data_IF_376568950618
#
_entry.id   IF_376568950618
#
_cell.length_a   1.000
_cell.length_b   1.000
_cell.length_c   1.000
_cell.angle_alpha   90.00
_cell.angle_beta   90.00
_cell.angle_gamma   90.00
#
_symmetry.space_group_name_H-M   'P 1'
#
loop_
_entity.id
_entity.type
_entity.pdbx_description
1 polymer ?
#
# COMPACT_ATOMS: atom_id res chain seq x y z
N UNK A 1 12.92 -3.52 8.51
CA UNK A 1 12.09 -3.08 7.48
C UNK A 1 11.96 -3.54 6.10
N UNK A 2 12.44 -4.26 5.24
CA UNK A 2 12.34 -4.99 4.18
C UNK A 2 12.22 -6.16 4.46
N UNK A 3 13.07 -7.05 5.44
CA UNK A 3 13.05 -8.24 5.62
C UNK A 3 11.48 -8.82 6.22
N UNK A 4 10.76 -7.78 7.30
CA UNK A 4 9.25 -7.94 7.88
C UNK A 4 8.55 -7.93 6.52
N UNK A 5 8.79 -7.21 5.48
CA UNK A 5 7.83 -7.27 4.76
C UNK A 5 8.13 -8.36 4.07
N UNK A 6 9.52 -8.90 3.19
CA UNK A 6 9.60 -10.28 2.84
C UNK A 6 8.98 -10.98 3.20
N UNK A 7 9.54 -11.78 4.49
CA UNK A 7 8.52 -12.59 5.77
C UNK A 7 7.38 -12.44 6.19
N UNK A 8 6.69 -11.68 6.55
CA UNK A 8 5.64 -11.16 7.42
C UNK A 8 4.16 -10.38 6.68
N UNK A 9 3.51 -10.77 7.07
CA UNK A 9 2.18 -10.24 6.66
C UNK A 9 1.33 -10.83 5.57
N UNK A 10 1.09 -11.94 5.84
CA UNK A 10 -0.10 -13.00 5.05
C UNK A 10 -0.90 -12.56 4.98
N UNK A 11 -1.71 -12.10 6.27
CA UNK A 11 -3.25 -12.10 6.28
C UNK A 11 -3.48 -10.48 5.26
N UNK A 12 -2.64 -9.51 5.27
CA UNK A 12 -3.01 -8.77 4.49
C UNK A 12 -2.78 -9.07 3.09
N UNK A 13 -2.25 -9.22 2.56
CA UNK A 13 -1.51 -10.36 1.36
C UNK A 13 -2.89 -10.81 0.86
N UNK A 14 -3.33 -11.88 1.39
CA UNK A 14 -4.46 -12.63 1.48
C UNK A 14 -5.82 -11.74 1.32
N UNK A 15 -6.17 -11.14 2.07
CA UNK A 15 -7.26 -9.92 2.48
C UNK A 15 -7.53 -8.96 1.67
N UNK A 16 -6.13 -8.62 1.35
CA UNK A 16 -6.17 -7.15 0.77
C UNK A 16 -5.44 -7.45 -0.65
N UNK A 17 -5.89 -8.19 -1.26
CA UNK A 17 -5.27 -8.22 -2.64
C UNK A 17 -4.65 -7.05 -3.54
N UNK A 18 -3.46 -6.96 -3.81
CA UNK A 18 -2.99 -6.01 -4.66
C UNK A 18 -3.88 -5.60 -6.09
N UNK A 19 -4.38 -4.45 -5.99
CA UNK A 19 -5.49 -3.75 -7.29
C UNK A 19 -5.04 -2.64 -7.24
N UNK A 20 -4.12 -1.85 -7.93
CA UNK A 20 -3.69 -0.46 -7.99
C UNK A 20 -4.56 0.23 -8.85
N UNK A 21 -5.61 0.09 -9.42
CA UNK A 21 -6.88 0.69 -9.86
C UNK A 21 -7.84 1.04 -8.79
N UNK A 22 -8.04 -0.35 -8.15
CA UNK A 22 -9.27 -0.24 -7.29
C UNK A 22 -9.39 0.75 -6.23
N UNK A 23 -10.69 1.32 -5.94
CA UNK A 23 -11.11 2.35 -4.68
C UNK A 23 -12.33 1.43 -4.24
N UNK A 24 -12.36 1.02 -3.01
CA UNK A 24 -13.55 0.08 -2.54
C UNK A 24 -13.13 0.43 -0.92
N UNK A 25 -14.54 0.26 -0.21
CA UNK A 25 -14.32 0.78 1.28
C UNK A 25 -14.84 -0.74 1.69
N UNK A 26 -13.71 -1.24 2.07
CA UNK A 26 -14.04 -2.37 2.31
C UNK A 26 -13.99 -2.40 3.96
N UNK A 27 -14.13 -2.95 5.30
CA UNK A 27 -14.63 -2.73 6.38
C UNK A 27 -14.39 -3.59 7.71
N UNK A 28 -14.48 -4.81 6.64
CA UNK A 28 -14.74 -5.98 7.82
C UNK A 28 -13.76 -7.44 7.56
N UNK A 29 -12.35 -6.81 8.06
CA UNK A 29 -11.30 -7.75 8.52
C UNK A 29 -10.87 -8.33 9.55
N UNK A 30 -10.79 -9.58 8.94
CA UNK A 30 -9.97 -10.42 10.52
C UNK A 30 -9.59 -9.51 11.21
N UNK A 31 -9.49 -10.05 12.43
CA UNK A 31 -8.76 -9.52 13.79
C UNK A 31 -7.15 -9.85 13.43
N UNK A 32 -6.84 -10.78 12.75
CA UNK A 32 -5.68 -10.96 12.60
C UNK A 32 -5.00 -10.29 11.74
N UNK A 33 -5.96 -10.02 10.58
CA UNK A 33 -5.73 -8.56 9.34
C UNK A 33 -5.68 -7.19 9.51
N UNK A 34 -6.19 -7.12 10.89
CA UNK A 34 -6.47 -5.40 11.47
C UNK A 34 -5.29 -5.63 12.54
N UNK A 35 -4.79 -6.28 13.15
CA UNK A 35 -3.60 -6.25 13.83
C UNK A 35 -1.98 -5.82 12.83
N UNK A 36 -2.41 -6.87 11.54
CA UNK A 36 -1.04 -6.34 10.77
C UNK A 36 -1.11 -5.23 10.11
N UNK A 37 -2.40 -4.73 9.91
CA UNK A 37 -2.50 -3.28 9.48
C UNK A 37 -2.16 -2.29 10.59
N UNK A 38 -2.40 -2.27 12.09
CA UNK A 38 -2.30 -1.62 12.87
C UNK A 38 -0.46 -1.88 12.92
N UNK A 39 0.26 -2.74 13.11
CA UNK A 39 1.57 -3.22 13.11
C UNK A 39 2.93 -2.53 11.80
N UNK A 40 1.83 -2.42 10.44
CA UNK A 40 2.18 -1.57 9.48
C UNK A 40 2.32 0.00 10.04
N UNK A 41 1.16 0.32 9.99
CA UNK A 41 0.84 1.65 10.10
C UNK A 41 1.78 2.34 11.38
N UNK A 42 1.84 1.40 12.92
CA UNK A 42 3.33 1.79 13.69
C UNK A 42 4.51 1.86 12.91
N UNK A 43 4.74 0.59 12.21
CA UNK A 43 6.18 0.43 11.72
C UNK A 43 6.44 1.80 11.23
N UNK A 44 5.53 2.32 9.81
CA UNK A 44 6.03 3.65 9.00
C UNK A 44 5.95 4.51 10.28
N UNK A 45 5.10 5.04 11.01
CA UNK A 45 4.76 6.15 12.17
C UNK A 45 6.43 6.28 12.49
N UNK A 46 7.00 4.96 13.35
CA UNK A 46 8.25 4.67 13.61
C UNK A 46 9.53 5.02 13.11
N UNK A 47 9.48 4.93 11.87
CA UNK A 47 10.09 4.69 10.52
C UNK A 47 10.55 6.77 10.32
N UNK A 48 9.15 7.05 10.12
CA UNK A 48 8.89 8.84 9.43
C UNK A 48 9.11 9.34 11.00
N UNK A 49 9.09 9.18 12.58
CA UNK A 49 8.84 9.77 13.24
C UNK A 49 10.53 10.22 13.23
N UNK A 50 11.53 8.94 13.12
CA UNK A 50 13.03 8.96 13.07
C UNK A 50 13.50 9.82 12.27
N UNK A 51 13.07 10.06 10.87
CA UNK A 51 13.37 10.80 9.77
C UNK A 51 12.86 12.34 8.84
N UNK A 52 11.80 12.19 9.88
CA UNK A 52 10.12 13.25 8.98
C UNK A 52 11.06 14.61 8.61
N UNK A 53 12.68 14.67 9.11
CA UNK A 53 13.65 16.22 8.96
C UNK A 53 14.42 15.77 7.74
N UNK A 54 14.53 14.67 7.14
CA UNK A 54 15.82 14.21 5.86
C UNK A 54 14.73 13.96 4.69
N UNK A 55 13.51 14.35 4.35
CA UNK A 55 12.95 14.58 3.44
C UNK A 55 11.62 13.69 3.34
N UNK A 56 10.61 12.75 2.44
CA UNK A 56 9.38 12.63 2.77
C UNK A 56 8.87 10.87 2.94
N UNK A 57 10.63 10.23 2.25
CA UNK A 57 10.29 8.67 2.32
C UNK A 57 10.53 8.14 3.99
N UNK A 58 10.38 6.71 4.30
CA UNK A 58 10.28 6.03 5.06
C UNK A 58 11.73 6.43 5.89
N UNK A 59 13.22 6.37 5.15
CA UNK A 59 14.24 6.92 5.80
C UNK A 59 14.97 8.52 5.52
N UNK A 60 14.01 9.07 5.51
CA UNK A 60 13.85 10.37 4.45
C UNK A 60 14.64 10.91 2.94
N UNK A 61 15.25 9.76 2.76
CA UNK A 61 16.04 9.93 1.21
C UNK A 61 15.20 8.64 0.83
N UNK A 62 14.87 8.69 -0.84
CA UNK A 62 14.13 7.07 -1.43
C UNK A 62 15.50 6.02 -0.94
N UNK A 63 15.05 4.66 -0.66
CA UNK A 63 15.72 3.93 -0.50
C UNK A 63 14.66 2.78 -1.11
N UNK A 64 15.31 1.59 -0.96
CA UNK A 64 14.94 0.08 -1.47
C UNK A 64 13.55 0.09 -0.72
N UNK A 65 13.70 0.33 0.51
CA UNK A 65 12.73 -0.01 1.60
C UNK A 65 11.17 0.38 0.73
N UNK A 66 11.07 1.64 0.40
CA UNK A 66 9.95 2.76 0.07
C UNK A 66 9.75 1.91 -1.02
N UNK A 67 10.42 1.27 -1.78
CA UNK A 67 9.81 0.69 -3.08
C UNK A 67 9.43 -0.83 -2.75
N UNK A 68 9.79 -1.99 -1.79
CA UNK A 68 9.35 -2.99 -1.09
C UNK A 68 7.83 -2.83 -0.45
N UNK A 69 7.42 -1.38 0.21
CA UNK A 69 6.11 -1.43 0.64
C UNK A 69 5.68 -0.56 -0.09
N UNK A 70 5.38 -0.36 -1.20
CA UNK A 70 5.00 0.62 -2.57
C UNK A 70 3.63 0.03 -2.67
N UNK A 71 4.09 -1.51 -2.99
CA UNK A 71 2.83 -2.65 -3.30
C UNK A 71 1.83 -2.53 -1.95
N UNK A 72 2.23 -2.69 -0.45
CA UNK A 72 1.63 -2.44 0.49
C UNK A 72 0.32 -1.03 0.24
N UNK A 73 1.55 0.30 0.18
CA UNK A 73 0.64 1.48 0.00
C UNK A 73 -0.77 1.34 -0.27
N UNK A 74 -0.36 0.61 -1.80
CA UNK A 74 -1.73 0.82 -2.55
C UNK A 74 -2.16 -0.19 -2.44
N UNK A 75 -2.42 -1.10 -1.56
CA UNK A 75 -3.44 -2.10 -0.66
C UNK A 75 -4.26 -0.98 0.06
N UNK A 76 -3.35 -0.24 0.95
CA UNK A 76 -4.24 0.72 1.59
C UNK A 76 -4.99 1.58 1.16
N UNK A 77 -4.42 2.40 0.41
CA UNK A 77 -5.29 3.08 -0.79
C UNK A 77 -6.65 2.54 -1.78
N UNK A 78 -6.35 1.11 -2.38
CA UNK A 78 -7.36 0.57 -2.81
C UNK A 78 -8.56 0.05 -1.59
N UNK A 79 -8.43 -0.55 -0.16
CA UNK A 79 -9.33 -1.10 0.53
C UNK A 79 -10.22 0.49 1.16
N UNK A 80 -9.31 1.50 0.99
CA UNK A 80 -9.74 2.74 2.17
C UNK A 80 -9.25 2.36 3.52
N UNK A 81 -7.84 1.67 3.77
CA UNK A 81 -7.59 1.57 5.13
C UNK A 81 -7.03 2.90 5.85
N UNK A 82 -8.10 3.24 7.10
CA UNK A 82 -7.41 4.14 7.51
C UNK A 82 -5.98 4.16 8.07
N UNK A 83 -5.18 5.33 8.20
CA UNK A 83 -3.82 4.97 8.27
C UNK A 83 -3.50 6.47 8.81
N UNK A 84 -2.68 6.50 10.01
CA UNK A 84 -2.16 7.68 10.87
C UNK A 84 -1.56 8.56 9.93
N UNK A 85 -1.93 9.76 10.36
CA UNK A 85 -0.74 11.03 9.45
C UNK A 85 0.06 10.90 8.92
N UNK A 86 1.33 10.70 9.36
CA UNK A 86 2.77 10.09 8.93
C UNK A 86 2.78 9.17 7.98
N UNK A 87 1.98 7.85 8.12
CA UNK A 87 2.07 6.91 7.24
C UNK A 87 1.27 7.34 6.32
N UNK A 88 0.11 7.90 6.21
CA UNK A 88 -0.44 8.82 5.13
C UNK A 88 0.12 9.57 4.30
N UNK A 89 1.12 10.76 5.12
CA UNK A 89 1.40 11.56 4.08
C UNK A 89 2.79 10.38 3.49
N UNK A 90 3.22 9.73 3.90
CA UNK A 90 4.07 8.57 3.15
C UNK A 90 3.90 8.25 1.65
N UNK A 91 2.81 7.75 2.34
CA UNK A 91 1.55 6.71 1.04
C UNK A 91 1.74 8.07 -0.55
N UNK A 92 1.66 9.25 0.45
CA UNK A 92 1.21 10.47 -0.92
C UNK A 92 2.62 10.59 -1.40
N UNK A 93 3.68 10.12 -0.85
CA UNK A 93 4.89 10.60 -1.17
C UNK A 93 5.54 9.60 -2.34
N UNK A 94 5.14 8.09 -1.57
CA UNK A 94 5.01 7.26 -2.95
C UNK A 94 4.33 7.45 -4.24
N UNK A 95 3.10 7.76 -3.85
CA UNK A 95 2.28 7.68 -5.04
C UNK A 95 2.72 9.48 -5.98
N UNK A 96 3.45 10.23 -5.24
CA UNK A 96 4.21 11.30 -6.09
C UNK A 96 5.36 10.96 -6.79
N UNK A 97 5.97 9.56 -6.17
CA UNK A 97 7.08 9.12 -7.10
C UNK A 97 7.24 9.24 -8.53
N UNK A 98 8.19 9.95 -9.58
CA UNK A 98 7.97 9.40 -11.13
C UNK A 98 7.98 7.54 -11.04
N UNK A 99 8.23 6.80 -10.49
CA UNK A 99 9.01 5.24 -11.27
C UNK A 99 7.49 4.97 -10.40
N UNK A 100 6.82 4.91 -9.86
CA UNK A 100 5.32 4.99 -9.26
C UNK A 100 4.22 5.05 -10.06
N UNK A 101 4.53 6.53 -10.18
CA UNK A 101 3.43 6.90 -11.46
C UNK A 101 3.98 5.97 -13.09
N UNK A 102 4.57 6.07 -13.23
CA UNK A 102 4.83 5.19 -14.38
C UNK A 102 4.50 3.94 -14.19
N UNK A 103 4.65 3.02 -13.08
CA UNK A 103 4.37 1.97 -13.16
C UNK A 103 2.52 1.62 -13.15
N UNK A 104 2.20 2.78 -12.31
CA UNK A 104 0.55 2.47 -12.43
C UNK A 104 -0.21 3.16 -13.32
N UNK A 105 0.92 3.99 -14.22
CA UNK A 105 0.33 4.05 -15.66
C UNK A 105 0.54 3.56 -16.61
N UNK A 106 1.26 2.18 -16.85
CA UNK A 106 1.74 1.06 -17.24
C UNK A 106 0.58 -0.28 -16.75
N UNK A 107 -0.13 -0.20 -15.72
CA UNK A 107 -1.24 -1.14 -15.38
C UNK A 107 -3.00 -0.63 -16.04
N UNK A 108 -2.56 -0.29 -16.71
CA UNK A 108 -3.81 0.17 -18.32
C UNK A 108 -4.21 -1.11 -18.37
N UNK A 109 -5.76 -1.23 -18.75
CA UNK A 109 -6.05 -2.67 -18.97
C UNK A 109 -5.94 -2.83 -20.62
N UNK A 110 -5.16 -4.28 -20.84
CA UNK A 110 -5.03 -4.55 -22.28
C UNK A 110 -5.90 -4.43 -23.34
N UNK A 111 -6.52 -3.99 -24.54
CA UNK A 111 -7.21 -4.38 -25.50
C UNK A 111 -7.71 -5.62 -25.29
N UNK A 112 -7.54 -6.60 -24.63
CA UNK A 112 -7.76 -8.00 -24.57
C UNK A 112 -8.83 -8.16 -23.62
N UNK A 113 -8.77 -7.47 -22.35
CA UNK A 113 -9.66 -7.40 -21.28
C UNK A 113 -11.04 -7.03 -21.37
N UNK A 114 -11.64 -6.58 -22.41
CA UNK A 114 -12.75 -5.47 -22.77
C UNK A 114 -13.91 -5.70 -21.38
N UNK A 115 -13.88 -6.42 -20.32
CA UNK A 115 -14.77 -6.79 -19.36
C UNK A 115 -14.64 -5.45 -18.36
N UNK A 116 -12.89 -4.89 -18.47
CA UNK A 116 -12.51 -4.11 -16.93
C UNK A 116 -13.09 -4.44 -15.54
N UNK A 117 -13.77 -5.60 -16.02
CA UNK A 117 -13.84 -6.56 -14.69
C UNK A 117 -12.70 -7.66 -13.80
N UNK A 118 -11.90 -6.87 -12.58
CA UNK A 118 -10.79 -7.69 -12.39
C UNK A 118 -11.87 -8.97 -11.04
N UNK A 119 -11.17 -9.91 -10.96
CA UNK A 119 -11.77 -10.73 -9.53
C UNK A 119 -11.64 -10.46 -8.45
N UNK A 120 -11.33 -9.36 -8.05
CA UNK A 120 -10.92 -8.38 -7.04
C UNK A 120 -12.57 -7.57 -6.99
N UNK A 121 -13.40 -7.30 -8.13
CA UNK A 121 -14.12 -6.04 -8.16
C UNK A 121 -15.76 -7.60 -7.74
N UNK A 122 -15.35 -8.91 -7.59
CA UNK A 122 -16.59 -9.96 -7.32
C UNK A 122 -16.56 -9.87 -5.89
N UNK A 123 -15.43 -9.85 -5.59
CA UNK A 123 -15.35 -9.50 -3.36
C UNK A 123 -15.70 -8.60 -2.95
N UNK A 124 -15.84 -7.32 -3.22
CA UNK A 124 -15.89 -6.75 -2.83
C UNK A 124 -17.29 -5.12 -3.72
N UNK A 125 -17.87 -6.24 -4.75
CA UNK A 125 -18.99 -5.77 -4.83
C UNK A 125 -20.04 -5.74 -3.94
#
# INVERSE_FOLDING_TARGET
ATAEMHSGFSNVRNDLPMNIRGRVKAQDWRPETRAEIARLDDLWKDLRARHAGDGPFLFGARTIADAFYAPVATRMRTYGVALSAPSQAWCEAIFADPDFRDWESASAPDSWDASGFSVIDRKYA
#
